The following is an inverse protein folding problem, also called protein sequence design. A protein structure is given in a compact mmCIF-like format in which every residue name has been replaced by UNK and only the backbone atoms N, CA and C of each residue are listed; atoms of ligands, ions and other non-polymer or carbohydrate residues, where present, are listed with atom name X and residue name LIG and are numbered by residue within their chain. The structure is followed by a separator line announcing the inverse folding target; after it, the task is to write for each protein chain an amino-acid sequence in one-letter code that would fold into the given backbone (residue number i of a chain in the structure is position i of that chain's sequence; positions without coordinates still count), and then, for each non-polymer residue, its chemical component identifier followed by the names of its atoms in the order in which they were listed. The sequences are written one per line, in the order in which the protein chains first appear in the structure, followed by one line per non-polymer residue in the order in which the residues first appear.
data_IF_847509464909
#
_entry.id   IF_847509464909
#
_cell.length_a   1.000
_cell.length_b   1.000
_cell.length_c   1.000
_cell.angle_alpha   90.00
_cell.angle_beta   90.00
_cell.angle_gamma   90.00
#
_symmetry.space_group_name_H-M   'P 1'
#
loop_
_entity.id
_entity.type
_entity.pdbx_description
1 polymer ?
#
# COMPACT_ATOMS: atom_id res chain seq x y z
N UNK A 1 -5.07 -7.66 -14.35
CA UNK A 1 -6.00 -8.20 -13.39
C UNK A 1 -7.61 -7.80 -13.64
N UNK A 2 -8.39 -8.99 -13.74
CA UNK A 2 -9.71 -8.64 -13.78
C UNK A 2 -10.45 -7.73 -12.60
N UNK A 3 -11.40 -7.07 -13.73
CA UNK A 3 -12.27 -6.10 -12.67
C UNK A 3 -12.80 -6.69 -11.25
N UNK A 4 -13.46 -7.77 -11.68
CA UNK A 4 -14.00 -8.68 -10.54
C UNK A 4 -13.18 -8.77 -9.80
N UNK A 5 -12.28 -9.46 -9.44
CA UNK A 5 -10.89 -9.59 -8.78
C UNK A 5 -10.35 -8.05 -7.75
N UNK A 6 -10.38 -7.05 -8.57
CA UNK A 6 -10.24 -5.91 -8.27
C UNK A 6 -10.94 -5.48 -7.26
N UNK A 7 -12.19 -5.37 -7.35
CA UNK A 7 -13.74 -5.23 -6.63
C UNK A 7 -13.98 -5.99 -5.40
N UNK A 8 -13.94 -7.07 -5.51
CA UNK A 8 -13.54 -8.33 -4.63
C UNK A 8 -12.32 -7.80 -3.60
N UNK A 9 -11.10 -7.85 -4.03
CA UNK A 9 -10.39 -6.94 -2.87
C UNK A 9 -10.34 -6.17 -2.25
N UNK A 10 -11.12 -5.40 -2.98
CA UNK A 10 -11.57 -3.75 -2.49
C UNK A 10 -12.39 -4.03 -1.35
N UNK A 11 -13.43 -4.43 -1.78
CA UNK A 11 -14.83 -5.12 -0.75
C UNK A 11 -13.61 -5.82 0.55
N UNK A 12 -12.74 -6.62 0.69
CA UNK A 12 -12.46 -7.63 1.94
C UNK A 12 -11.88 -6.26 2.47
N UNK A 13 -10.68 -5.45 1.67
CA UNK A 13 -10.27 -4.60 2.34
C UNK A 13 -11.32 -3.66 3.16
N UNK A 14 -12.29 -3.02 2.55
CA UNK A 14 -13.24 -2.43 3.43
C UNK A 14 -14.11 -2.96 4.84
N UNK A 15 -14.03 -4.40 4.46
CA UNK A 15 -14.65 -4.89 5.61
C UNK A 15 -13.69 -4.88 6.96
N UNK A 16 -12.27 -5.67 6.20
CA UNK A 16 -11.53 -5.62 7.22
C UNK A 16 -11.34 -4.21 8.33
N UNK A 17 -10.94 -3.13 7.45
CA UNK A 17 -10.76 -1.86 8.16
C UNK A 17 -12.36 -1.31 8.88
N UNK A 18 -13.35 -1.67 8.52
CA UNK A 18 -14.13 -1.55 9.05
C UNK A 18 -14.43 -2.18 10.43
N UNK A 19 -13.92 -4.06 10.44
CA UNK A 19 -13.96 -4.50 11.67
C UNK A 19 -13.17 -3.83 12.70
N UNK A 20 -11.80 -2.95 12.23
CA UNK A 20 -10.65 -2.31 13.20
C UNK A 20 -11.42 -0.66 13.06
N UNK A 21 -12.55 -0.88 12.87
CA UNK A 21 -12.27 0.95 12.70
C UNK A 21 -11.76 1.79 12.47
N UNK A 22 -10.76 1.42 11.16
CA UNK A 22 -10.14 2.25 10.36
C UNK A 22 -11.08 3.12 9.52
N UNK A 23 -11.23 4.24 9.66
CA UNK A 23 -12.00 5.33 8.51
C UNK A 23 -10.83 5.75 7.66
N UNK A 24 -11.42 5.46 6.15
CA UNK A 24 -10.36 6.52 5.18
C UNK A 24 -11.11 7.69 5.40
N UNK A 25 -10.03 8.48 4.15
CA UNK A 25 -10.12 9.95 3.47
C UNK A 25 -11.73 9.37 2.46
N UNK A 26 -12.40 10.20 2.96
CA UNK A 26 -13.50 10.30 2.40
C UNK A 26 -13.73 9.81 0.32
N UNK A 27 -12.53 9.92 -0.36
CA UNK A 27 -12.60 9.68 -1.30
C UNK A 27 -11.97 8.18 -1.76
N UNK A 28 -11.92 7.57 -0.39
CA UNK A 28 -11.88 6.07 -0.64
C UNK A 28 -12.99 5.49 -0.79
N UNK A 29 -13.70 6.45 -0.60
CA UNK A 29 -15.22 5.62 -0.38
C UNK A 29 -16.14 6.31 -1.88
N UNK A 30 -15.96 6.98 -2.31
CA UNK A 30 -16.53 7.44 -3.54
C UNK A 30 -17.00 6.72 -4.86
N UNK A 31 -18.33 6.80 -5.48
CA UNK A 31 -18.59 5.81 -6.18
C UNK A 31 -18.25 6.86 -7.40
N UNK A 32 -18.48 5.98 -8.62
CA UNK A 32 -18.41 7.12 -10.07
C UNK A 32 -19.01 8.43 -10.28
N UNK A 33 -20.58 8.82 -9.81
CA UNK A 33 -20.53 9.91 -9.80
C UNK A 33 -19.93 11.07 -8.64
N UNK A 34 -19.79 10.73 -7.40
CA UNK A 34 -19.25 11.45 -6.85
C UNK A 34 -17.32 12.00 -7.12
N UNK A 35 -17.00 10.80 -7.90
CA UNK A 35 -15.56 11.06 -8.57
C UNK A 35 -15.61 11.93 -10.01
N UNK A 36 -16.90 12.18 -10.33
CA UNK A 36 -17.09 13.17 -11.46
C UNK A 36 -17.63 14.70 -10.66
N UNK A 37 -18.31 14.72 -9.40
CA UNK A 37 -18.72 15.84 -8.70
C UNK A 37 -17.63 16.54 -8.42
N UNK A 38 -16.52 15.62 -7.83
CA UNK A 38 -15.03 16.09 -7.27
C UNK A 38 -13.92 16.55 -8.07
N UNK A 39 -14.27 17.33 -9.36
CA UNK A 39 -13.58 17.55 -10.50
C UNK A 39 -11.92 18.22 -10.06
N UNK A 40 -12.30 18.86 -8.75
CA UNK A 40 -10.83 19.77 -8.86
C UNK A 40 -10.13 19.40 -7.59
N UNK A 41 -11.05 18.12 -6.99
CA UNK A 41 -10.04 17.29 -6.09
C UNK A 41 -9.30 16.34 -6.52
N UNK A 42 -9.66 15.59 -7.97
CA UNK A 42 -9.34 14.63 -8.55
C UNK A 42 -7.92 14.64 -8.75
N UNK A 43 -7.56 15.76 -9.54
CA UNK A 43 -6.20 15.77 -10.39
C UNK A 43 -5.28 16.26 -9.28
N UNK A 44 -5.35 16.69 -7.93
CA UNK A 44 -4.76 16.23 -6.71
C UNK A 44 -4.30 15.00 -6.41
N UNK A 45 -5.56 14.25 -5.92
CA UNK A 45 -5.71 12.49 -5.74
C UNK A 45 -4.75 11.77 -7.29
N UNK A 46 -5.14 12.13 -8.30
CA UNK A 46 -4.41 11.36 -9.11
C UNK A 46 -2.72 11.85 -9.33
N UNK A 47 -2.30 12.90 -9.26
CA UNK A 47 -1.02 13.05 -9.32
C UNK A 47 -0.07 12.89 -8.17
N UNK A 48 -0.94 12.90 -6.72
CA UNK A 48 -0.08 12.11 -5.57
C UNK A 48 -0.04 10.56 -5.54
N UNK A 49 -0.95 10.28 -6.70
CA UNK A 49 -1.57 8.47 -6.43
C UNK A 49 -1.94 8.12 -5.39
N UNK A 50 -3.35 9.24 -4.67
CA UNK A 50 -3.68 9.06 -3.88
C UNK A 50 -4.93 7.52 -3.76
N UNK A 51 -5.41 7.10 -3.03
CA UNK A 51 -6.11 5.56 -2.78
C UNK A 51 -5.87 4.56 -2.77
N UNK A 52 -7.17 3.45 -3.95
CA UNK A 52 -6.90 2.06 -4.28
C UNK A 52 -6.13 1.94 -4.98
N UNK A 53 -5.29 0.69 -4.50
CA UNK A 53 -4.25 0.17 -6.01
C UNK A 53 -4.25 -1.44 -5.16
N UNK A 54 -4.15 -2.13 -6.52
CA UNK A 54 -4.04 -3.86 -6.13
C UNK A 54 -2.26 -3.82 -6.96
N UNK A 55 -1.69 -4.37 -6.70
CA UNK A 55 -0.69 -5.40 -7.01
C UNK A 55 -0.45 -6.70 -7.05
N UNK A 56 -0.36 -7.63 -8.12
CA UNK A 56 0.37 -8.70 -8.13
C UNK A 56 1.92 -8.76 -8.76
N UNK A 57 2.44 -8.35 -8.58
CA UNK A 57 3.54 -7.84 -9.21
C UNK A 57 3.90 -8.22 -10.93
N UNK A 58 2.65 -8.21 -11.71
CA UNK A 58 3.00 -8.87 -12.75
C UNK A 58 3.20 -10.33 -12.86
N UNK A 59 2.89 -10.63 -11.70
CA UNK A 59 2.94 -12.53 -11.61
C UNK A 59 1.37 -13.03 -11.82
N UNK A 60 0.59 -12.45 -11.87
CA UNK A 60 -0.89 -13.35 -12.13
C UNK A 60 -1.40 -13.88 -11.11
N UNK A 61 -0.78 -13.60 -9.87
CA UNK A 61 -1.09 -14.55 -8.55
C UNK A 61 -1.33 -13.92 -7.52
N UNK A 62 -2.48 -12.95 -7.48
CA UNK A 62 -2.82 -11.86 -6.46
C UNK A 62 -3.18 -12.66 -5.35
N UNK A 63 -3.71 -14.11 -5.38
CA UNK A 63 -4.32 -14.41 -3.68
C UNK A 63 -2.86 -15.08 -3.15
N UNK A 64 -1.32 -15.22 -4.00
CA UNK A 64 -0.30 -15.85 -3.15
C UNK A 64 0.57 -14.71 -3.06
N UNK A 65 0.56 -13.75 -4.04
CA UNK A 65 2.03 -13.02 -4.16
C UNK A 65 1.23 -11.77 -4.38
N UNK A 66 0.46 -10.94 -3.63
CA UNK A 66 -0.12 -9.64 -4.00
C UNK A 66 -0.48 -8.83 -3.00
N UNK A 67 -0.92 -7.88 -2.66
CA UNK A 67 -1.73 -6.22 -1.62
C UNK A 67 -2.44 -5.67 -2.13
N UNK A 68 -3.78 -5.47 -1.68
CA UNK A 68 -4.34 -4.42 -1.89
C UNK A 68 -3.75 -3.10 -0.74
N UNK A 69 -3.63 -2.56 -1.47
CA UNK A 69 -3.34 -0.82 -0.74
C UNK A 69 -4.05 0.18 -1.04
N UNK A 70 -4.03 1.33 -0.10
CA UNK A 70 -4.72 2.39 0.06
C UNK A 70 -3.68 3.35 0.50
N UNK A 71 -3.67 4.05 -0.27
CA UNK A 71 -2.65 5.94 -0.03
C UNK A 71 -3.07 6.59 0.47
N UNK A 72 -2.66 7.13 2.17
CA UNK A 72 -3.31 7.89 2.20
C UNK A 72 -2.85 9.35 1.92
N UNK A 73 -1.50 9.67 1.87
CA UNK A 73 -1.30 10.70 2.05
C UNK A 73 0.17 10.18 1.18
N UNK A 74 0.59 11.14 0.14
CA UNK A 74 1.91 10.81 -0.33
C UNK A 74 2.57 12.29 -0.80
N UNK A 75 3.87 12.35 -1.96
CA UNK A 75 4.20 13.40 -2.05
C UNK A 75 5.03 13.31 -3.24
N UNK A 76 5.76 14.40 -4.21
CA UNK A 76 6.32 14.31 -4.83
C UNK A 76 8.13 14.29 -4.78
N UNK A 77 8.80 13.46 -5.35
CA UNK A 77 10.50 13.94 -4.94
C UNK A 77 10.65 14.98 -5.38
N UNK A 78 10.33 15.23 -6.87
CA UNK A 78 10.47 16.02 -7.92
C UNK A 78 10.07 17.83 -7.58
N UNK A 79 8.78 18.10 -6.26
CA UNK A 79 7.99 19.09 -6.33
C UNK A 79 8.20 18.77 -4.53
N UNK A 80 8.88 19.31 -3.43
CA UNK A 80 8.45 19.13 -2.44
C UNK A 80 7.52 19.89 -2.20
N UNK A 81 6.78 20.82 -2.19
CA UNK A 81 6.18 21.59 -2.36
C UNK A 81 4.38 21.10 -2.27
N UNK A 82 4.62 19.61 -3.22
CA UNK A 82 3.30 19.02 -3.30
C UNK A 82 3.15 17.72 -2.53
N UNK A 83 2.42 17.89 -1.96
CA UNK A 83 1.78 16.74 -0.74
C UNK A 83 2.54 16.75 0.27
N UNK A 84 2.84 16.10 1.03
CA UNK A 84 3.73 15.66 2.53
C UNK A 84 4.90 15.10 2.02
N UNK A 85 6.04 14.82 2.76
CA UNK A 85 7.13 14.60 2.92
C UNK A 85 7.25 13.03 3.03
N UNK A 86 6.43 12.87 2.93
CA UNK A 86 6.71 11.24 3.41
C UNK A 86 4.63 10.58 2.45
N UNK A 87 5.17 9.11 2.10
CA UNK A 87 4.19 8.49 1.80
C UNK A 87 3.49 7.67 3.08
N UNK A 88 2.08 7.76 3.24
CA UNK A 88 1.46 7.14 4.45
C UNK A 88 0.32 6.02 3.61
N UNK A 89 0.54 4.84 3.80
CA UNK A 89 0.01 3.62 3.07
C UNK A 89 -0.48 2.80 3.61
N UNK A 90 -2.08 2.14 3.79
CA UNK A 90 -2.52 0.93 3.98
C UNK A 90 -2.09 -0.20 3.52
N UNK A 91 -1.49 -1.49 3.86
CA UNK A 91 -1.44 -3.01 3.29
C UNK A 91 -2.14 -3.75 3.86
N UNK A 92 -3.22 -4.19 2.91
CA UNK A 92 -4.49 -5.03 3.25
C UNK A 92 -4.04 -6.88 2.07
N UNK A 93 -3.64 -7.52 3.08
CA UNK A 93 -3.10 -8.68 3.17
C UNK A 93 -4.20 -9.85 3.37
N UNK A 94 -4.53 -10.47 2.58
CA UNK A 94 -5.18 -12.03 3.13
C UNK A 94 -4.09 -13.11 3.65
N UNK A 95 -4.80 -13.58 4.36
CA UNK A 95 -3.85 -14.92 4.96
C UNK A 95 -2.97 -15.50 4.10
N UNK A 96 -1.86 -15.91 4.48
CA UNK A 96 -1.22 -16.49 3.01
C UNK A 96 -0.38 -15.23 1.84
N UNK A 97 -0.89 -14.56 2.00
CA UNK A 97 -0.31 -13.40 1.00
C UNK A 97 1.00 -12.91 0.86
N UNK A 98 1.77 -12.74 0.23
CA UNK A 98 3.15 -12.51 0.78
C UNK A 98 3.93 -11.54 -0.40
N UNK A 99 4.86 -10.49 -0.02
CA UNK A 99 5.21 -9.43 -1.05
C UNK A 99 6.78 -10.25 -1.64
N UNK A 100 6.96 -10.17 -2.76
CA UNK A 100 8.19 -10.22 -2.91
C UNK A 100 9.51 -9.99 -2.68
N UNK A 101 10.44 -10.77 -2.71
CA UNK A 101 11.94 -9.60 -1.84
C UNK A 101 12.26 -8.82 -2.80
N UNK A 102 12.08 -7.25 -2.28
CA UNK A 102 12.33 -6.17 -2.69
C UNK A 102 13.16 -5.63 -1.47
N UNK A 103 13.75 -3.90 -2.86
CA UNK A 103 14.24 -3.08 -1.33
C UNK A 103 13.92 -1.49 -2.33
N UNK A 104 13.89 -0.31 -1.63
CA UNK A 104 14.00 0.49 -1.83
C UNK A 104 15.19 1.65 -1.74
N UNK A 105 15.54 2.25 -2.86
CA UNK A 105 16.87 2.83 -3.26
C UNK A 105 16.83 3.87 -2.45
N UNK A 106 15.87 4.88 -1.65
CA UNK A 106 16.21 6.34 -1.36
C UNK A 106 14.84 6.47 -0.18
N UNK A 107 14.00 5.39 0.32
CA UNK A 107 13.56 5.64 1.46
C UNK A 107 13.64 4.54 2.55
N UNK A 108 13.41 5.09 3.71
CA UNK A 108 13.29 4.68 4.86
C UNK A 108 11.95 4.02 4.51
N UNK A 109 11.57 2.69 5.66
CA UNK A 109 9.91 2.75 5.53
C UNK A 109 10.20 1.93 7.31
N UNK A 110 8.52 2.59 7.80
CA UNK A 110 8.53 1.71 8.97
C UNK A 110 7.57 1.75 8.86
N UNK A 111 7.34 0.14 9.77
CA UNK A 111 6.21 -0.95 9.38
C UNK A 111 5.23 -1.59 10.57
N UNK A 112 4.34 -0.91 10.59
CA UNK A 112 3.35 -1.42 11.56
C UNK A 112 2.07 -2.13 11.35
N UNK A 113 2.37 -3.25 12.43
CA UNK A 113 1.05 -3.77 12.03
C UNK A 113 -0.08 -3.25 12.84
N UNK A 114 -1.34 -3.26 11.90
CA UNK A 114 -1.90 -2.77 12.96
C UNK A 114 -3.16 -3.63 13.34
N UNK A 115 -2.80 -4.86 12.98
CA UNK A 115 -3.87 -5.88 13.00
C UNK A 115 -4.10 -6.98 12.90
N UNK A 116 -5.14 -7.92 12.94
CA UNK A 116 -5.41 -9.18 11.66
C UNK A 116 -4.73 -10.20 11.81
N UNK A 117 -3.26 -10.08 12.09
CA UNK A 117 -3.01 -11.29 12.13
C UNK A 117 -1.29 -11.16 12.58
N UNK A 118 -0.61 -12.15 12.43
CA UNK A 118 0.88 -12.51 12.79
C UNK A 118 1.48 -11.73 11.43
N UNK A 119 2.33 -11.21 11.55
CA UNK A 119 2.97 -10.72 9.99
C UNK A 119 4.71 -11.10 10.63
N UNK A 120 5.02 -11.77 9.41
CA UNK A 120 6.43 -11.83 9.10
C UNK A 120 7.19 -11.54 8.30
N UNK A 121 8.17 -10.41 8.24
CA UNK A 121 9.19 -9.93 7.63
C UNK A 121 10.53 -10.44 7.84
N UNK A 122 10.88 -11.02 6.87
CA UNK A 122 12.42 -11.44 6.64
C UNK A 122 13.20 -10.35 5.82
N UNK A 123 13.78 -10.05 6.27
CA UNK A 123 15.22 -8.57 6.08
C UNK A 123 16.61 -9.37 6.02
N UNK A 124 16.88 -8.94 4.99
CA UNK A 124 18.44 -9.34 4.50
C UNK A 124 19.54 -8.09 3.91
N UNK A 125 20.64 -8.09 4.69
CA UNK A 125 21.74 -7.04 3.85
C UNK A 125 21.73 -7.69 2.39
N UNK A 126 22.25 -6.03 1.81
CA UNK A 126 22.58 -6.53 0.10
C UNK A 126 23.90 -5.43 0.38
N UNK A 127 24.58 -6.50 -0.35
CA UNK A 127 25.87 -5.87 -1.20
C UNK A 127 26.14 -6.34 -2.36
N UNK A 128 26.96 -5.18 -3.25
CA UNK A 128 26.18 -5.30 -4.90
C UNK A 128 25.42 -5.27 -5.19
N UNK A 129 23.92 -4.81 -4.43
CA UNK A 129 22.94 -5.71 -5.27
C UNK A 129 22.08 -7.01 -4.88
N UNK A 130 23.07 -7.44 -4.13
CA UNK A 130 22.69 -8.76 -4.12
C UNK A 130 22.23 -9.19 -2.39
N UNK A 131 21.17 -9.87 -1.98
CA UNK A 131 20.84 -10.18 -0.93
C UNK A 131 21.70 -11.40 -0.48
N UNK A 132 22.29 -11.10 1.00
CA UNK A 132 23.22 -11.12 1.97
C UNK A 132 22.33 -12.02 3.17
N UNK A 133 22.67 -13.39 3.10
CA UNK A 133 22.40 -13.98 5.06
C UNK A 133 23.14 -13.76 6.11
N UNK A 134 23.50 -11.90 6.25
CA UNK A 134 24.19 -11.82 7.60
C UNK A 134 23.04 -11.07 8.51
N UNK A 135 23.77 -11.21 9.49
CA UNK A 135 22.37 -10.35 10.82
C UNK A 135 22.17 -8.98 9.94
N UNK A 136 20.72 -8.63 10.34
CA UNK A 136 20.16 -7.37 10.56
C UNK A 136 19.75 -6.83 11.69
N UNK A 137 20.57 -5.38 11.70
CA UNK A 137 19.61 -4.92 13.25
C UNK A 137 18.48 -4.27 12.74
N UNK A 138 17.42 -4.44 13.63
CA UNK A 138 16.15 -3.83 13.76
C UNK A 138 16.03 -3.14 14.75
N UNK A 139 15.37 -2.01 14.61
CA UNK A 139 15.12 -0.84 15.73
C UNK A 139 13.38 -0.98 15.82
N UNK A 140 13.32 -1.02 16.73
CA UNK A 140 11.69 -1.01 17.60
C UNK A 140 11.45 0.01 18.89
N UNK A 141 10.31 0.47 18.62
CA UNK A 141 10.02 1.59 19.60
C UNK A 141 9.36 1.05 20.31
#
# INVERSE_FOLDING_TARGET
MKRSLANSAIRYAEELLNQYNFKLPEFGYWNLNEWRAHKNEIDVIKKLMLGWDLTDHGLGRFDEIGCTLFTIRNGLLDQPDVGVPYAEKLLIFKDGQRLPIHYHGFKTEDIINRGGGVMFIRLYNTVNGKAVDTPVEVYMD
#
